data_IF_152078762661
#
_entry.id   IF_152078762661
#
_cell.length_a   1.000
_cell.length_b   1.000
_cell.length_c   1.000
_cell.angle_alpha   90.00
_cell.angle_beta   90.00
_cell.angle_gamma   90.00
#
_symmetry.space_group_name_H-M   'P 1'
#
loop_
_entity.id
_entity.type
_entity.pdbx_description
1 polymer ?
#
# COMPACT_ATOMS: atom_id res chain seq x y z
N UNK A 1 -0.81 -10.54 14.73
CA UNK A 1 -0.58 -10.35 12.81
C UNK A 1 -0.01 -9.02 12.51
N UNK A 2 -0.46 -7.79 13.11
CA UNK A 2 -0.18 -6.90 13.24
C UNK A 2 1.47 -6.42 13.12
N UNK A 3 1.88 -6.69 14.44
CA UNK A 3 3.11 -6.30 14.99
C UNK A 3 4.54 -7.27 14.47
N UNK A 4 4.03 -8.54 13.95
CA UNK A 4 5.02 -9.13 13.07
C UNK A 4 5.18 -8.75 11.93
N UNK A 5 4.19 -8.82 11.58
CA UNK A 5 4.45 -8.33 9.65
C UNK A 5 5.25 -7.20 9.93
N UNK A 6 4.46 -5.81 10.71
CA UNK A 6 5.42 -4.97 11.06
C UNK A 6 6.87 -4.73 11.19
N UNK A 7 7.34 -5.58 12.13
CA UNK A 7 8.59 -6.22 12.20
C UNK A 7 9.31 -6.66 10.94
N UNK A 8 8.90 -7.78 10.32
CA UNK A 8 9.31 -8.17 9.13
C UNK A 8 9.42 -7.23 8.02
N UNK A 9 8.65 -6.34 7.96
CA UNK A 9 8.99 -5.33 6.50
C UNK A 9 9.59 -4.52 6.93
N UNK A 10 9.64 -3.92 8.45
CA UNK A 10 10.92 -3.01 8.82
C UNK A 10 12.15 -3.45 8.59
N UNK A 11 12.51 -4.69 8.61
CA UNK A 11 13.53 -5.59 8.52
C UNK A 11 14.38 -5.74 6.91
N UNK A 12 13.35 -6.11 6.20
CA UNK A 12 13.52 -6.16 4.98
C UNK A 12 13.50 -5.47 4.18
N UNK A 13 12.64 -3.74 4.72
CA UNK A 13 12.83 -2.94 3.64
C UNK A 13 14.75 -1.93 4.17
N UNK A 14 15.12 -2.35 5.42
CA UNK A 14 15.72 -1.83 5.65
C UNK A 14 16.87 -1.65 4.78
N UNK A 15 17.42 -2.34 3.88
CA UNK A 15 18.81 -3.10 3.18
C UNK A 15 18.34 -1.43 1.92
N UNK A 16 17.11 -0.97 1.51
CA UNK A 16 16.61 -0.18 0.95
C UNK A 16 16.83 1.50 1.45
N UNK A 17 17.25 1.28 2.57
CA UNK A 17 17.10 2.51 3.51
C UNK A 17 18.68 3.65 3.04
N UNK A 18 18.35 4.98 3.17
CA UNK A 18 19.63 5.27 2.98
C UNK A 18 20.08 5.44 4.43
N UNK A 19 21.60 5.77 4.68
CA UNK A 19 21.94 5.85 6.67
C UNK A 19 21.33 6.56 6.96
N UNK A 20 20.50 7.82 6.36
CA UNK A 20 19.81 8.53 7.72
C UNK A 20 18.48 8.42 7.53
N UNK A 21 17.90 7.66 7.53
CA UNK A 21 16.46 7.44 6.95
C UNK A 21 15.94 6.48 7.71
N UNK A 22 14.99 6.18 8.48
CA UNK A 22 14.18 5.57 9.24
C UNK A 22 12.32 5.08 8.72
N UNK A 23 12.09 3.98 8.69
CA UNK A 23 10.84 3.48 9.04
C UNK A 23 9.88 4.21 9.59
N UNK A 24 8.79 5.37 9.33
CA UNK A 24 8.02 5.65 10.06
C UNK A 24 6.74 5.46 10.74
N UNK A 25 6.51 4.48 8.92
CA UNK A 25 5.34 3.47 9.28
C UNK A 25 5.02 2.30 8.44
N UNK A 26 3.97 1.25 8.15
CA UNK A 26 4.33 0.14 7.20
C UNK A 26 2.71 -0.46 6.67
N UNK A 27 2.17 -0.20 6.24
CA UNK A 27 1.05 -1.17 6.15
C UNK A 27 0.92 -2.19 4.70
N UNK A 28 0.23 -3.44 5.46
CA UNK A 28 0.16 -4.49 4.28
C UNK A 28 -1.24 -4.19 3.47
N UNK A 29 -1.30 -4.14 2.02
CA UNK A 29 -2.61 -3.94 1.51
C UNK A 29 -2.94 -4.67 0.37
N UNK A 30 -3.94 -4.96 0.02
CA UNK A 30 -4.14 -5.67 -1.40
C UNK A 30 -4.67 -4.72 -2.30
N UNK A 31 -4.97 -5.10 -3.90
CA UNK A 31 -5.84 -4.28 -4.85
C UNK A 31 -6.68 -5.24 -5.01
N UNK A 32 -7.76 -3.74 -4.92
CA UNK A 32 -9.33 -3.87 -4.68
C UNK A 32 -10.31 -4.99 -5.10
N UNK A 33 -10.35 -5.68 -4.98
CA UNK A 33 -11.16 -6.87 -5.71
C UNK A 33 -10.60 -8.60 -5.67
N UNK A 34 -8.96 -8.48 -5.08
CA UNK A 34 -8.44 -9.42 -5.20
C UNK A 34 -9.14 -10.63 -4.03
N UNK A 35 -10.15 -10.08 -2.93
CA UNK A 35 -10.55 -10.87 -1.83
C UNK A 35 -11.49 -12.16 -3.08
N UNK A 36 -12.33 -10.91 -3.54
CA UNK A 36 -13.69 -11.44 -4.83
C UNK A 36 -12.82 -12.57 -5.71
N UNK A 37 -11.83 -12.12 -6.34
CA UNK A 37 -11.19 -12.75 -6.98
C UNK A 37 -11.12 -14.54 -6.56
N UNK A 38 -10.52 -14.08 -5.61
CA UNK A 38 -10.50 -15.58 -4.76
C UNK A 38 -11.65 -16.49 -4.67
N UNK A 39 -12.60 -15.76 -4.11
CA UNK A 39 -14.11 -16.18 -3.49
C UNK A 39 -14.62 -17.27 -5.07
N UNK A 40 -14.28 -16.86 -5.86
CA UNK A 40 -14.80 -17.40 -7.27
C UNK A 40 -16.20 -16.88 -7.76
N UNK A 41 -16.56 -17.84 -9.07
CA UNK A 41 -17.93 -17.35 -9.31
C UNK A 41 -18.40 -15.87 -9.63
N UNK A 42 -19.41 -15.30 -9.82
CA UNK A 42 -19.86 -14.14 -10.31
C UNK A 42 -19.20 -13.42 -9.56
N UNK A 43 -18.74 -13.21 -7.89
CA UNK A 43 -18.10 -12.43 -7.60
C UNK A 43 -16.22 -11.98 -7.67
N UNK A 44 -15.91 -13.71 -7.87
CA UNK A 44 -14.72 -13.49 -8.46
C UNK A 44 -14.58 -13.23 -9.50
N UNK A 45 -15.20 -12.80 -10.89
CA UNK A 45 -15.29 -12.29 -12.03
C UNK A 45 -15.51 -10.58 -12.37
N UNK A 46 -16.42 -10.55 -10.86
CA UNK A 46 -16.29 -8.65 -10.36
C UNK A 46 -15.08 -8.19 -10.27
N UNK A 47 -14.81 -9.05 -9.04
CA UNK A 47 -13.24 -8.56 -8.37
C UNK A 47 -11.82 -8.72 -9.21
N UNK A 48 -12.75 -9.96 -10.24
CA UNK A 48 -10.62 -10.14 -11.14
C UNK A 48 -11.01 -8.61 -12.33
N UNK A 49 -11.94 -8.20 -12.80
CA UNK A 49 -12.07 -7.27 -13.42
C UNK A 49 -11.80 -5.57 -12.67
N UNK A 50 -12.18 -5.40 -11.19
CA UNK A 50 -11.53 -4.06 -10.61
C UNK A 50 -10.42 -4.55 -10.60
N UNK A 51 -9.78 -5.69 -10.03
CA UNK A 51 -8.05 -5.71 -9.82
C UNK A 51 -7.81 -5.10 -11.63
N UNK A 52 -8.07 -6.17 -12.28
CA UNK A 52 -7.09 -5.23 -13.92
C UNK A 52 -7.43 -4.05 -13.78
N UNK A 53 -8.53 -3.26 -13.88
CA UNK A 53 -8.65 -1.90 -14.25
C UNK A 53 -7.81 -1.30 -13.00
N UNK A 54 -7.86 -1.34 -12.08
CA UNK A 54 -6.82 -0.86 -10.77
C UNK A 54 -5.37 -0.74 -11.70
N UNK A 55 -4.68 -2.21 -11.96
CA UNK A 55 -3.32 -2.02 -12.58
C UNK A 55 -3.04 -1.43 -13.94
N UNK A 56 -4.26 -1.51 -14.46
CA UNK A 56 -4.12 -0.64 -15.60
C UNK A 56 -3.51 0.61 -15.65
N UNK A 57 -4.43 1.14 -14.42
CA UNK A 57 -4.40 2.49 -14.26
C UNK A 57 -2.74 3.12 -13.80
N UNK A 58 -2.77 1.96 -12.69
CA UNK A 58 -1.42 2.00 -11.97
C UNK A 58 -0.28 2.35 -13.11
N UNK A 59 -0.41 0.99 -14.19
CA UNK A 59 0.66 1.03 -15.14
C UNK A 59 0.93 2.67 -15.99
N UNK A 60 -0.37 3.28 -16.16
CA UNK A 60 -0.29 4.34 -16.86
C UNK A 60 0.33 5.41 -16.29
N UNK A 61 0.31 5.20 -14.85
CA UNK A 61 0.95 6.26 -14.07
C UNK A 61 2.70 6.06 -13.83
N UNK A 62 3.02 4.61 -14.16
CA UNK A 62 4.15 4.24 -14.20
C UNK A 62 4.44 3.49 -12.49
N UNK A 63 2.99 2.78 -12.31
CA UNK A 63 2.82 2.37 -10.71
C UNK A 63 2.67 0.54 -11.08
N UNK A 64 3.87 -0.45 -10.11
CA UNK A 64 3.82 -1.25 -10.31
C UNK A 64 2.86 -1.61 -9.15
N UNK A 65 1.54 -2.37 -9.21
CA UNK A 65 1.18 -3.42 -7.99
C UNK A 65 1.27 -4.78 -7.57
N UNK A 66 1.02 -4.62 -6.60
CA UNK A 66 0.64 -6.46 -6.20
C UNK A 66 0.24 -6.74 -4.94
N UNK A 67 -0.36 -7.80 -5.01
CA UNK A 67 -1.55 -8.42 -3.74
C UNK A 67 -0.81 -9.62 -3.04
N UNK A 68 -0.64 -9.50 -1.86
CA UNK A 68 -0.01 -8.39 -0.79
C UNK A 68 1.33 -7.42 -1.46
N UNK A 69 0.62 -6.12 -0.64
CA UNK A 69 1.97 -5.38 -1.29
C UNK A 69 2.10 -4.69 0.98
N UNK A 70 3.42 -4.42 0.63
CA UNK A 70 3.77 -3.48 1.66
C UNK A 70 3.76 -1.66 1.08
N UNK A 71 3.56 -0.90 2.48
CA UNK A 71 3.59 0.36 2.08
C UNK A 71 4.56 0.85 2.99
N UNK A 72 6.50 1.18 2.56
CA UNK A 72 6.78 1.77 3.68
C UNK A 72 6.90 3.46 3.60
N UNK A 73 6.47 3.68 4.64
CA UNK A 73 6.84 5.22 4.82
C UNK A 73 7.82 5.68 5.17
N UNK A 74 8.92 6.49 5.25
CA UNK A 74 9.75 7.42 5.98
C UNK A 74 9.69 8.70 5.69
N UNK A 75 10.27 9.43 5.92
CA UNK A 75 10.20 10.92 6.32
C UNK A 75 10.88 11.55 4.81
N UNK A 76 11.30 11.24 3.99
CA UNK A 76 11.62 11.65 2.55
C UNK A 76 10.79 10.67 1.83
N UNK A 77 9.92 9.95 1.91
CA UNK A 77 9.71 8.97 0.82
C UNK A 77 8.65 7.89 0.99
N UNK A 78 7.79 7.46 -0.32
CA UNK A 78 7.02 5.81 -0.35
C UNK A 78 7.84 4.83 -0.85
N UNK A 79 8.12 3.78 -0.03
CA UNK A 79 8.58 2.51 -1.06
C UNK A 79 7.08 1.38 -0.70
N UNK A 80 7.17 0.91 -1.86
CA UNK A 80 6.35 -0.10 -2.21
C UNK A 80 6.76 -1.69 -2.25
N UNK A 81 6.70 -2.36 -1.87
CA UNK A 81 7.06 -3.85 -2.04
C UNK A 81 6.39 -5.20 -1.99
N UNK A 82 6.32 -5.62 -2.66
CA UNK A 82 5.92 -7.32 -3.19
C UNK A 82 6.09 -7.86 -1.67
N UNK A 83 5.05 -8.44 -1.17
CA UNK A 83 5.35 -9.11 -0.09
C UNK A 83 4.81 -10.79 -0.09
N UNK A 84 5.51 -11.57 1.03
CA UNK A 84 5.40 -13.32 0.68
C UNK A 84 4.20 -13.50 1.77
N UNK A 85 4.46 -14.71 2.68
CA UNK A 85 3.49 -14.89 3.90
C UNK A 85 4.35 -13.87 5.24
N UNK A 86 3.18 -13.43 6.47
CA UNK A 86 4.13 -13.08 7.22
C UNK A 86 4.79 -11.77 7.10
N UNK A 87 4.91 -11.38 6.13
CA UNK A 87 4.73 -9.35 5.62
C UNK A 87 6.59 -9.46 5.32
N UNK A 88 7.10 -11.04 4.78
CA UNK A 88 8.50 -10.80 3.88
C UNK A 88 8.42 -9.94 2.54
N UNK A 89 9.34 -9.63 2.74
CA UNK A 89 9.75 -8.49 1.54
C UNK A 89 10.31 -9.24 0.85
N UNK A 90 10.12 -8.95 -0.55
CA UNK A 90 10.43 -9.46 -1.51
C UNK A 90 10.89 -9.04 -2.87
N UNK A 91 10.69 -7.95 -3.09
CA UNK A 91 10.81 -6.85 -4.64
C UNK A 91 10.58 -5.47 -3.99
N UNK A 92 11.32 -4.59 -4.26
CA UNK A 92 10.88 -3.23 -4.28
C UNK A 92 9.82 -2.98 -5.32
N UNK A 93 9.03 -2.19 -5.46
CA UNK A 93 8.20 -2.19 -6.92
C UNK A 93 7.94 -0.48 -7.25
N UNK A 94 8.22 -0.18 -6.37
CA UNK A 94 7.95 1.92 -6.52
C UNK A 94 8.67 2.44 -5.28
N UNK A 95 9.06 3.42 -5.48
CA UNK A 95 10.15 4.79 -4.74
C UNK A 95 9.19 5.94 -5.31
N UNK A 96 8.82 6.70 -4.57
CA UNK A 96 8.17 7.87 -4.67
C UNK A 96 8.58 8.70 -3.33
N UNK A 97 8.61 10.09 -4.19
CA UNK A 97 9.23 11.16 -2.93
C UNK A 97 8.08 11.56 -2.34
N UNK A 98 7.72 12.04 -1.17
CA UNK A 98 6.50 12.50 -0.67
C UNK A 98 5.77 13.22 -1.73
N UNK A 99 6.20 14.58 -2.29
CA UNK A 99 5.79 15.33 -3.54
C UNK A 99 4.92 14.31 -4.47
N UNK A 100 5.16 13.15 -4.87
CA UNK A 100 4.52 12.22 -6.16
C UNK A 100 3.53 11.78 -4.89
N UNK A 101 2.63 11.65 -3.52
CA UNK A 101 2.18 10.72 -2.88
C UNK A 101 0.94 12.37 -2.76
N UNK A 102 -0.58 11.98 -3.12
CA UNK A 102 -1.41 12.50 -2.60
C UNK A 102 -2.20 12.48 -1.35
N UNK A 103 -2.00 11.14 -1.15
CA UNK A 103 -3.27 11.05 0.18
C UNK A 103 -3.11 9.42 -0.09
N UNK A 104 -4.10 9.20 1.08
CA UNK A 104 -4.66 8.18 1.22
C UNK A 104 -6.14 8.43 2.33
N UNK A 105 -7.35 8.00 1.67
CA UNK A 105 -8.39 8.12 1.75
C UNK A 105 -8.50 6.48 2.40
N UNK A 106 -9.25 6.60 3.40
CA UNK A 106 -9.91 5.37 4.77
C UNK A 106 -11.03 5.50 4.85
N UNK A 107 -11.81 4.43 4.37
CA UNK A 107 -13.51 3.98 4.09
C UNK A 107 -13.53 2.73 4.55
N UNK A 108 -14.11 2.55 5.90
CA UNK A 108 -14.37 1.46 6.14
C UNK A 108 -15.64 0.77 5.86
N UNK A 109 -15.37 -0.10 5.20
CA UNK A 109 -16.38 -1.57 4.74
C UNK A 109 -16.51 -2.37 5.72
N UNK A 110 -17.61 -3.11 6.59
CA UNK A 110 -17.70 -4.36 6.88
C UNK A 110 -16.25 -4.40 7.96
N UNK A 111 -15.89 -5.57 8.22
CA UNK A 111 -14.61 -5.54 8.85
C UNK A 111 -13.18 -5.05 8.61
N UNK A 112 -13.20 -4.49 6.86
CA UNK A 112 -12.15 -3.86 6.86
C UNK A 112 -12.31 -2.63 6.09
N UNK A 113 -11.16 -1.89 5.31
CA UNK A 113 -11.04 -0.70 4.53
C UNK A 113 -11.03 -0.75 3.23
N UNK A 114 -11.77 0.35 2.63
CA UNK A 114 -11.32 0.17 1.20
C UNK A 114 -10.58 1.76 1.13
N UNK A 115 -9.56 1.93 0.50
CA UNK A 115 -8.65 2.92 0.33
C UNK A 115 -8.32 3.40 -1.12
N UNK A 116 -8.23 4.43 -1.31
CA UNK A 116 -7.67 5.62 -2.09
C UNK A 116 -6.65 5.80 -2.01
N UNK A 117 -5.15 5.04 -2.22
CA UNK A 117 -4.10 5.94 -2.52
C UNK A 117 -3.87 6.50 -3.63
N UNK A 118 -3.60 8.08 -3.70
CA UNK A 118 -2.92 9.06 -4.76
C UNK A 118 -1.30 9.05 -4.88
N UNK A 119 -1.60 8.49 -6.13
CA UNK A 119 0.46 8.56 -6.89
C UNK A 119 0.39 9.22 -8.02
N UNK A 120 1.46 10.37 -8.09
CA UNK A 120 1.53 10.73 -9.10
C UNK A 120 -0.05 11.05 -9.98
N UNK A 121 -0.93 11.89 -9.39
CA UNK A 121 -2.19 12.24 -9.68
C UNK A 121 -2.73 10.89 -10.35
N UNK A 122 -2.55 9.60 -9.83
CA UNK A 122 -3.48 8.50 -10.12
C UNK A 122 -4.03 8.11 -8.68
N UNK A 123 -5.50 7.67 -8.83
CA UNK A 123 -5.81 7.49 -7.90
C UNK A 123 -5.97 5.36 -7.83
N UNK A 124 -5.28 5.25 -6.93
CA UNK A 124 -5.39 3.65 -6.84
C UNK A 124 -6.05 2.90 -5.41
N UNK A 125 -7.25 2.00 -5.99
CA UNK A 125 -7.98 1.41 -5.07
C UNK A 125 -7.35 -0.30 -4.51
N UNK A 126 -7.15 0.01 -3.31
CA UNK A 126 -6.87 -0.78 -1.88
C UNK A 126 -7.78 -1.32 -1.23
N UNK A 127 -7.29 -2.83 -0.46
CA UNK A 127 -7.91 -3.03 0.60
C UNK A 127 -6.92 -3.30 1.75
N UNK A 128 -7.38 -3.20 3.34
CA UNK A 128 -6.72 -3.29 4.00
C UNK A 128 -7.87 -3.15 5.26
N UNK A 129 -6.81 -3.33 6.62
CA UNK A 129 -7.57 -3.20 7.74
C UNK A 129 -8.06 -2.13 8.42
N UNK A 130 -8.87 -1.58 8.78
CA UNK A 130 -9.37 -0.14 8.71
C UNK A 130 -8.85 0.72 10.01
N UNK A 131 -8.53 -0.26 11.09
CA UNK A 131 -7.16 0.23 12.21
C UNK A 131 -6.11 0.66 11.38
N UNK A 132 -5.30 -0.76 10.96
CA UNK A 132 -4.25 -0.03 10.35
C UNK A 132 -3.93 1.18 9.59
N UNK A 133 -4.96 1.38 8.41
CA UNK A 133 -5.30 1.97 7.63
C UNK A 133 -5.16 3.71 8.20
N UNK A 134 -6.27 3.68 9.27
CA UNK A 134 -6.21 5.15 9.44
C UNK A 134 -5.30 5.67 9.96
N UNK A 135 -4.57 5.03 11.24
CA UNK A 135 -3.55 5.26 11.64
C UNK A 135 -1.92 5.15 10.41
N UNK A 136 -2.12 4.44 9.62
CA UNK A 136 -0.98 5.01 8.33
C UNK A 136 -1.34 6.10 7.56
N UNK A 137 -3.01 6.57 7.37
CA UNK A 137 -2.89 7.50 6.77
C UNK A 137 -2.82 9.19 7.62
N UNK A 138 -3.34 9.02 8.84
CA UNK A 138 -2.66 10.22 10.03
C UNK A 138 -1.44 10.05 9.74
N UNK A 139 -0.46 9.52 9.67
CA UNK A 139 1.16 9.19 10.16
C UNK A 139 1.74 10.10 8.46
N UNK A 140 0.95 9.64 7.62
CA UNK A 140 1.12 10.16 5.88
C UNK A 140 0.90 11.36 5.65
N UNK A 141 -0.31 12.25 6.09
CA UNK A 141 -0.20 13.22 6.11
C UNK A 141 0.55 13.95 6.90
N UNK A 142 0.71 13.85 7.81
CA UNK A 142 1.93 14.85 8.76
C UNK A 142 3.17 14.37 8.03
N UNK A 143 3.37 13.28 7.58
CA UNK A 143 5.22 13.61 6.68
C UNK A 143 4.81 14.12 5.24
N UNK A 144 3.70 14.05 4.97
CA UNK A 144 3.38 15.37 3.85
C UNK A 144 2.97 16.79 4.24
N UNK A 145 2.96 17.37 5.44
CA UNK A 145 2.62 18.35 5.48
C UNK A 145 4.28 18.87 5.96
N UNK A 146 5.18 17.69 6.56
CA UNK A 146 6.61 18.12 6.70
C UNK A 146 7.21 18.87 5.90
N UNK A 147 7.06 18.05 4.57
CA UNK A 147 8.26 18.31 3.32
C UNK A 147 7.06 19.34 2.06
N UNK A 148 6.13 19.76 2.51
CA UNK A 148 5.20 20.91 1.73
C UNK A 148 5.57 22.41 1.67
#
# INVERSE_FOLDING_TARGET
>A
MGATSDAAIRTGAAEFLHPSEDVIATLVVSVRGHQQTRAGGVAGIVGGARAGRARKAAEGAGIELASPMALVLTSRRLLTFETGRGGNVKAMLNELVLQEVGGLEVRRVGLGASLTLTLRDTEIALESRVGASRDFAEVLAQARAAVA
#
